data_IF_481053670593
#
_entry.id   IF_481053670593
#
_cell.length_a   1.000
_cell.length_b   1.000
_cell.length_c   1.000
_cell.angle_alpha   90.00
_cell.angle_beta   90.00
_cell.angle_gamma   90.00
#
_symmetry.space_group_name_H-M   'P 1'
#
loop_
_entity.id
_entity.type
_entity.pdbx_description
1 polymer ?
#
# COMPACT_ATOMS: atom_id res chain seq x y z
N UNK A 1 -6.42 8.80 24.90
CA UNK A 1 -5.32 7.24 24.62
C UNK A 1 -5.46 6.65 23.09
N UNK A 2 -4.43 6.90 22.14
CA UNK A 2 -4.74 6.19 21.49
C UNK A 2 -5.02 4.49 21.35
N UNK A 3 -6.26 3.91 20.92
CA UNK A 3 -5.93 2.55 20.82
C UNK A 3 -5.47 1.98 20.02
N UNK A 4 -4.70 1.02 20.60
CA UNK A 4 -3.82 0.70 19.35
C UNK A 4 -4.35 -1.13 18.93
N UNK A 5 -5.27 -0.84 17.43
CA UNK A 5 -6.18 -2.10 17.29
C UNK A 5 -5.24 -2.54 16.52
N UNK A 6 -4.52 -3.89 17.60
CA UNK A 6 -3.55 -4.79 16.79
C UNK A 6 -4.76 -5.65 16.33
N UNK A 7 -5.49 -5.26 14.92
CA UNK A 7 -6.08 -6.28 14.47
C UNK A 7 -5.29 -7.36 13.47
N UNK A 8 -4.95 -8.66 14.14
CA UNK A 8 -4.74 -9.94 13.24
C UNK A 8 -5.50 -10.22 11.70
N UNK A 9 -5.13 -9.31 11.02
CA UNK A 9 -6.05 -9.29 9.79
C UNK A 9 -4.79 -10.28 8.90
N UNK A 10 -5.24 -11.63 8.63
CA UNK A 10 -4.25 -11.93 7.99
C UNK A 10 -4.27 -11.44 6.52
N UNK A 11 -3.21 -11.21 6.08
CA UNK A 11 -3.05 -10.54 4.53
C UNK A 11 -3.26 -11.41 3.48
N UNK A 12 -4.98 -11.04 3.49
CA UNK A 12 -5.81 -11.43 2.12
C UNK A 12 -4.58 -10.69 1.26
N UNK A 13 -4.23 -11.33 0.29
CA UNK A 13 -3.05 -10.92 -0.63
C UNK A 13 -3.54 -10.01 -1.12
N UNK A 14 -3.27 -8.71 -0.97
CA UNK A 14 -3.55 -7.48 -2.28
C UNK A 14 -4.06 -7.33 -3.24
N UNK A 15 -3.12 -8.15 -3.84
CA UNK A 15 -2.81 -8.23 -5.14
C UNK A 15 -4.09 -9.29 -5.79
N UNK A 16 -5.24 -10.04 -5.10
CA UNK A 16 -6.36 -10.44 -5.23
C UNK A 16 -7.36 -9.73 -5.45
N UNK A 17 -7.59 -8.49 -4.85
CA UNK A 17 -8.11 -7.55 -4.80
C UNK A 17 -8.45 -6.55 -6.18
N UNK A 18 -7.24 -6.05 -6.40
CA UNK A 18 -6.60 -5.29 -7.49
C UNK A 18 -7.06 -6.37 -8.65
N UNK A 19 -7.06 -7.94 -8.81
CA UNK A 19 -7.40 -8.28 -10.12
C UNK A 19 -8.76 -8.39 -10.65
N UNK A 20 -9.69 -7.95 -9.88
CA UNK A 20 -10.70 -7.68 -10.50
C UNK A 20 -11.23 -6.20 -11.39
N UNK A 21 -9.72 -5.33 -11.21
CA UNK A 21 -10.38 -4.81 -12.32
C UNK A 21 -9.45 -4.74 -13.71
N UNK A 22 -10.33 -5.01 -14.33
CA UNK A 22 -10.21 -5.40 -16.04
C UNK A 22 -10.16 -3.87 -16.80
N UNK A 23 -9.17 -3.40 -17.00
CA UNK A 23 -8.89 -2.51 -17.99
C UNK A 23 -7.57 -1.51 -17.11
N UNK A 24 -6.89 -1.97 -16.27
CA UNK A 24 -5.95 -0.48 -15.63
C UNK A 24 -4.62 -1.02 -16.05
N UNK A 25 -3.70 -0.05 -16.15
CA UNK A 25 -2.38 -0.29 -16.81
C UNK A 25 -1.84 -0.76 -15.47
N UNK A 26 -1.07 -2.24 -15.87
CA UNK A 26 -0.45 -3.55 -15.29
C UNK A 26 0.64 -2.81 -13.94
N UNK A 27 1.38 -1.64 -14.68
CA UNK A 27 2.58 -0.85 -13.83
C UNK A 27 1.65 -0.14 -13.06
N UNK A 28 0.57 0.58 -13.31
CA UNK A 28 0.08 1.57 -12.22
C UNK A 28 -0.71 0.51 -10.90
N UNK A 29 -1.20 -0.83 -11.54
CA UNK A 29 -1.60 -1.43 -10.36
C UNK A 29 -0.35 -1.41 -9.58
N UNK A 30 0.56 -2.28 -10.19
CA UNK A 30 2.37 -2.79 -9.37
C UNK A 30 2.43 -1.35 -8.43
N UNK A 31 2.60 -0.07 -8.75
CA UNK A 31 2.76 0.84 -8.17
C UNK A 31 2.43 1.36 -7.31
N UNK A 32 0.40 0.81 -7.27
CA UNK A 32 -0.39 0.78 -6.49
C UNK A 32 -0.18 -0.05 -5.39
N UNK A 33 0.03 -1.00 -5.48
CA UNK A 33 0.60 -2.06 -4.52
C UNK A 33 1.70 -2.09 -3.78
N UNK A 34 2.74 -1.45 -4.49
CA UNK A 34 4.19 -1.62 -3.74
C UNK A 34 3.51 -0.38 -2.78
N UNK A 35 3.19 1.16 -2.81
CA UNK A 35 2.97 2.58 -2.39
C UNK A 35 2.07 1.71 -0.86
N UNK A 36 0.87 1.29 -1.18
CA UNK A 36 0.08 0.61 -0.12
C UNK A 36 0.80 -0.77 0.95
N UNK A 37 1.46 -1.26 0.29
CA UNK A 37 2.64 -2.09 1.74
C UNK A 37 3.50 -1.82 1.97
N UNK A 38 3.90 -0.35 1.56
CA UNK A 38 4.90 0.25 2.60
C UNK A 38 4.22 1.54 3.52
N UNK A 39 3.11 1.29 3.32
CA UNK A 39 2.31 2.25 4.13
C UNK A 39 1.89 1.62 5.30
N UNK A 40 1.50 0.36 4.90
CA UNK A 40 0.89 -0.71 5.80
C UNK A 40 2.22 -1.23 6.95
N UNK A 41 3.33 -1.17 6.77
CA UNK A 41 4.59 -1.68 7.77
C UNK A 41 4.30 -1.38 8.83
N UNK A 42 4.30 -2.06 10.09
CA UNK A 42 3.59 -2.14 11.11
C UNK A 42 4.45 -1.35 11.56
N UNK A 43 5.89 -1.24 11.54
CA UNK A 43 6.90 -0.89 11.89
C UNK A 43 6.78 0.62 12.02
N UNK A 44 6.53 1.60 12.80
CA UNK A 44 6.30 3.15 12.13
C UNK A 44 7.64 3.99 11.93
N UNK A 45 8.64 3.09 12.22
CA UNK A 45 9.98 3.53 11.86
C UNK A 45 10.22 3.51 10.43
N UNK A 46 10.12 2.29 9.95
CA UNK A 46 10.32 1.14 8.45
C UNK A 46 9.00 2.13 7.30
N UNK A 47 7.59 2.73 7.86
CA UNK A 47 6.71 2.66 7.69
C UNK A 47 6.95 3.97 6.54
N UNK A 48 6.52 4.43 4.76
CA UNK A 48 6.53 4.85 4.11
C UNK A 48 6.49 6.18 4.69
N UNK A 49 7.06 7.58 4.75
CA UNK A 49 7.14 8.96 4.98
C UNK A 49 6.29 9.60 3.76
N UNK A 50 5.78 11.09 4.17
CA UNK A 50 5.04 11.90 3.57
C UNK A 50 6.13 11.86 1.92
N UNK A 51 7.20 12.30 2.44
CA UNK A 51 7.89 12.82 1.50
C UNK A 51 8.36 11.93 0.46
N UNK A 52 8.15 10.70 0.59
CA UNK A 52 8.92 9.15 -0.21
C UNK A 52 7.47 9.35 -0.82
N UNK A 53 5.67 9.01 0.19
CA UNK A 53 4.52 8.78 -0.35
C UNK A 53 4.76 9.89 -1.44
N UNK A 54 4.72 10.84 -1.64
CA UNK A 54 4.30 11.96 -2.75
C UNK A 54 5.81 11.76 -3.61
N UNK A 55 6.85 11.30 -3.99
CA UNK A 55 7.75 10.79 -4.31
C UNK A 55 7.34 9.48 -5.01
N UNK A 56 6.34 8.71 -4.86
CA UNK A 56 6.29 7.53 -4.77
C UNK A 56 5.66 7.56 -7.07
N UNK A 57 6.08 6.56 -7.39
CA UNK A 57 6.11 6.11 -9.07
C UNK A 57 4.13 5.99 -9.35
N UNK A 58 3.64 5.95 -8.06
CA UNK A 58 2.18 5.66 -8.12
C UNK A 58 1.13 7.07 -8.15
N UNK A 59 1.88 8.32 -7.05
CA UNK A 59 1.31 9.76 -7.56
C UNK A 59 2.10 10.75 -8.39
N UNK A 60 3.26 10.35 -8.51
CA UNK A 60 3.77 11.13 -9.63
C UNK A 60 3.57 10.50 -10.96
N UNK A 61 2.82 10.21 -11.34
CA UNK A 61 2.29 8.88 -12.34
C UNK A 61 2.71 10.02 -13.90
#
# INVERSE_FOLDING_TARGET
>A
AVKRLLVNIKAKDFSSLISCYTGEDPKMLANFKDMLDRIFVLDPEKRLTISQALSHPFTTG
#
